data_IF_255914880053
#
_entry.id   IF_255914880053
#
_cell.length_a   1.000
_cell.length_b   1.000
_cell.length_c   1.000
_cell.angle_alpha   90.00
_cell.angle_beta   90.00
_cell.angle_gamma   90.00
#
_symmetry.space_group_name_H-M   'P 1'
#
loop_
_entity.id
_entity.type
_entity.pdbx_description
1 polymer ?
#
# COMPACT_ATOMS: atom_id res chain seq x y z
N UNK A 1 1.86 -27.18 -16.21
CA UNK A 1 1.52 -25.26 -17.06
C UNK A 1 2.36 -24.41 -17.19
N UNK A 2 2.40 -23.88 -18.28
CA UNK A 2 3.59 -23.31 -18.31
C UNK A 2 3.44 -21.73 -17.69
N UNK A 3 4.32 -21.48 -16.81
CA UNK A 3 4.24 -20.45 -15.93
C UNK A 3 4.37 -18.93 -17.24
N UNK A 4 4.52 -17.73 -16.20
CA UNK A 4 4.51 -16.49 -16.69
C UNK A 4 5.73 -15.70 -16.41
N UNK A 5 6.01 -14.38 -16.71
CA UNK A 5 6.55 -13.60 -16.00
C UNK A 5 6.02 -12.07 -16.28
N UNK A 6 5.45 -11.22 -15.17
CA UNK A 6 5.07 -9.80 -15.63
C UNK A 6 5.68 -8.57 -15.07
N UNK A 7 6.38 -8.38 -15.71
CA UNK A 7 7.21 -6.82 -15.97
C UNK A 7 6.83 -5.92 -15.44
N UNK A 8 6.07 -5.75 -14.42
CA UNK A 8 5.17 -4.70 -13.73
C UNK A 8 5.90 -3.42 -13.40
N UNK A 9 5.48 -2.00 -13.50
CA UNK A 9 5.58 -0.80 -13.28
C UNK A 9 4.89 -0.52 -11.95
N UNK A 10 5.26 0.01 -10.47
CA UNK A 10 4.47 -0.36 -9.94
C UNK A 10 4.58 1.59 -9.55
N UNK A 11 4.77 2.37 -10.52
CA UNK A 11 4.26 3.75 -9.98
C UNK A 11 5.67 4.54 -9.06
N UNK A 12 5.53 5.80 -8.90
CA UNK A 12 6.73 6.46 -8.68
C UNK A 12 6.56 6.10 -6.98
N UNK A 13 5.59 6.01 -6.48
CA UNK A 13 5.54 6.18 -4.80
C UNK A 13 4.35 5.52 -4.67
N UNK A 14 3.22 6.45 -5.05
CA UNK A 14 1.88 6.81 -4.32
C UNK A 14 0.74 5.20 -4.72
N UNK A 15 0.40 4.33 -3.62
CA UNK A 15 -0.05 3.37 -4.44
C UNK A 15 -1.50 3.39 -5.41
N UNK A 16 -2.03 4.39 -5.11
CA UNK A 16 -3.19 4.70 -6.40
C UNK A 16 -2.75 5.10 -7.62
N UNK A 17 -1.36 5.44 -7.66
CA UNK A 17 -0.87 5.23 -9.48
C UNK A 17 -0.67 4.10 -9.79
N UNK A 18 -0.81 2.74 -9.22
CA UNK A 18 -0.96 1.58 -9.50
C UNK A 18 -1.81 1.55 -10.39
N UNK A 19 -1.72 0.64 -11.67
CA UNK A 19 -2.43 0.36 -13.15
C UNK A 19 -3.55 -0.32 -11.98
N UNK A 20 -4.43 -0.69 -12.87
CA UNK A 20 -5.61 -1.86 -12.14
C UNK A 20 -5.15 -3.00 -12.63
N UNK A 21 -4.38 -3.21 -14.43
CA UNK A 21 -4.24 -4.12 -13.97
C UNK A 21 -2.65 -4.75 -13.40
N UNK A 22 -1.84 -3.59 -12.89
CA UNK A 22 -0.83 -4.34 -11.83
C UNK A 22 -1.27 -4.87 -10.70
N UNK A 23 -2.59 -4.21 -9.92
CA UNK A 23 -3.17 -4.52 -9.10
C UNK A 23 -3.54 -6.12 -9.24
N UNK A 24 -4.08 -6.13 -10.06
CA UNK A 24 -4.44 -7.33 -10.50
C UNK A 24 -3.62 -8.74 -10.65
N UNK A 25 -2.50 -8.28 -11.31
CA UNK A 25 -1.54 -9.06 -11.45
C UNK A 25 -0.83 -9.41 -10.24
N UNK A 26 -0.40 -8.54 -9.47
CA UNK A 26 -0.10 -8.83 -7.75
C UNK A 26 -0.88 -9.61 -7.14
N UNK A 27 -2.37 -9.76 -7.42
CA UNK A 27 -3.23 -10.30 -6.89
C UNK A 27 -2.72 -11.96 -7.26
N UNK A 28 -3.17 -12.37 -8.75
CA UNK A 28 -2.70 -13.38 -9.02
C UNK A 28 -1.37 -14.43 -8.88
N UNK A 29 -0.39 -13.14 -8.34
CA UNK A 29 1.24 -13.92 -8.23
C UNK A 29 1.48 -15.01 -7.49
N UNK A 30 2.64 -15.88 -7.64
CA UNK A 30 3.18 -16.87 -6.66
C UNK A 30 3.90 -16.56 -6.50
N UNK A 31 4.55 -15.39 -7.01
CA UNK A 31 5.94 -15.21 -6.75
C UNK A 31 6.27 -13.58 -7.22
N UNK A 32 6.52 -13.00 -6.08
CA UNK A 32 6.96 -11.36 -6.24
C UNK A 32 8.17 -10.34 -5.83
N UNK A 33 8.89 -10.63 -7.26
CA UNK A 33 10.37 -10.02 -7.10
C UNK A 33 10.43 -8.20 -6.98
N UNK A 34 10.86 -7.81 -5.83
CA UNK A 34 10.50 -6.39 -6.23
C UNK A 34 11.75 -5.79 -5.42
N UNK A 35 12.12 -4.21 -5.95
CA UNK A 35 13.25 -3.38 -5.86
C UNK A 35 13.17 -2.30 -4.44
N UNK A 36 14.03 -2.05 -4.06
CA UNK A 36 14.14 -0.85 -2.71
C UNK A 36 13.60 0.07 -3.03
N UNK A 37 12.88 0.70 -3.85
CA UNK A 37 12.19 1.82 -4.32
C UNK A 37 10.72 1.71 -4.27
N UNK A 38 10.37 0.24 -4.45
CA UNK A 38 9.03 0.20 -4.21
C UNK A 38 8.43 0.49 -3.02
N UNK A 39 7.43 0.95 -3.12
CA UNK A 39 6.31 1.29 -1.83
C UNK A 39 5.94 0.46 -1.01
N UNK A 40 6.17 -0.22 0.39
CA UNK A 40 5.89 -1.64 0.64
C UNK A 40 4.26 -2.12 0.73
N UNK A 41 3.36 -0.39 1.42
CA UNK A 41 1.97 -0.73 0.84
C UNK A 41 1.38 -1.64 -0.23
N UNK A 42 2.03 -1.62 -1.71
CA UNK A 42 1.67 -2.38 -3.25
C UNK A 42 1.54 -3.79 -2.49
N UNK A 43 2.69 -4.05 -1.66
CA UNK A 43 2.87 -5.85 -1.38
C UNK A 43 1.44 -6.22 -0.43
N UNK A 44 0.62 -5.57 -0.15
CA UNK A 44 -0.48 -5.87 0.44
C UNK A 44 -1.40 -5.93 -0.27
N UNK A 45 -1.34 -5.88 -2.11
CA UNK A 45 -1.73 -6.09 -2.87
C UNK A 45 -2.31 -7.74 -3.02
N UNK A 46 -0.81 -8.23 -2.68
CA UNK A 46 -0.61 -9.89 -3.23
C UNK A 46 -1.47 -10.71 -2.41
N UNK A 47 -1.43 -11.83 -3.35
CA UNK A 47 -2.22 -13.15 -2.37
C UNK A 47 -1.89 -13.20 -1.05
N UNK A 48 -2.32 -14.33 -0.34
CA UNK A 48 -1.35 -14.78 0.90
C UNK A 48 -0.70 -15.77 0.75
N UNK A 49 -0.58 -16.12 -0.18
CA UNK A 49 0.13 -17.52 -0.75
C UNK A 49 1.55 -17.11 -1.32
N UNK A 50 1.92 -15.93 -1.87
CA UNK A 50 2.41 -14.94 -2.51
C UNK A 50 4.03 -15.16 -1.97
N UNK A 51 5.58 -15.40 -2.23
CA UNK A 51 6.18 -15.28 -1.87
C UNK A 51 7.04 -14.06 -2.38
N UNK A 52 7.05 -13.15 -1.64
CA UNK A 52 7.82 -11.91 -1.74
C UNK A 52 9.40 -11.85 -1.45
N UNK A 53 10.19 -11.78 -2.50
CA UNK A 53 11.30 -11.68 -3.05
C UNK A 53 12.29 -10.23 -2.97
N UNK A 54 12.70 -9.39 -1.52
CA UNK A 54 13.25 -8.53 -1.76
C UNK A 54 14.33 -8.59 -3.02
N UNK A 55 15.23 -8.29 -3.73
CA UNK A 55 16.14 -7.97 -5.02
C UNK A 55 16.80 -6.63 -4.81
N UNK A 56 16.87 -5.82 -4.02
CA UNK A 56 17.10 -4.41 -4.17
C UNK A 56 18.42 -4.18 -2.80
N UNK A 57 18.67 -5.18 -2.18
CA UNK A 57 19.24 -4.90 -0.65
C UNK A 57 19.96 -3.79 0.03
N UNK A 58 19.66 -3.89 1.11
CA UNK A 58 20.43 -2.66 2.28
C UNK A 58 21.63 -2.49 2.12
N UNK A 59 22.00 -1.07 2.64
CA UNK A 59 23.72 -0.82 3.25
C UNK A 59 24.25 -1.90 3.63
N UNK A 60 25.24 -2.09 3.15
CA UNK A 60 26.60 -3.37 3.85
C UNK A 60 25.95 -4.67 2.95
N UNK A 61 25.01 -5.04 2.39
CA UNK A 61 25.09 -6.56 1.12
C UNK A 61 25.14 -6.43 0.14
N UNK A 62 26.05 -7.10 -0.20
CA UNK A 62 26.19 -6.88 -1.89
C UNK A 62 24.83 -7.25 -3.24
N UNK A 63 24.11 -6.33 -3.86
CA UNK A 63 23.61 -6.20 -4.45
C UNK A 63 23.70 -7.42 -5.08
N UNK A 64 22.51 -8.11 -5.28
CA UNK A 64 22.09 -9.07 -6.26
C UNK A 64 22.61 -8.54 -8.17
N UNK A 65 23.17 -9.19 -8.58
CA UNK A 65 23.50 -8.62 -9.78
C UNK A 65 22.40 -9.42 -10.73
N UNK A 66 21.88 -7.83 -11.48
CA UNK A 66 20.53 -8.31 -12.66
C UNK A 66 20.67 -9.67 -13.03
N UNK A 67 22.03 -10.35 -13.66
CA UNK A 67 22.11 -11.41 -14.37
C UNK A 67 21.35 -12.80 -13.05
N UNK A 68 21.77 -12.77 -11.87
CA UNK A 68 20.76 -13.36 -10.84
C UNK A 68 19.61 -13.39 -11.00
N UNK A 69 18.88 -11.66 -10.93
CA UNK A 69 17.68 -11.53 -10.94
C UNK A 69 17.06 -12.18 -12.22
N UNK A 70 17.33 -12.47 -13.39
CA UNK A 70 16.95 -12.78 -14.55
C UNK A 70 17.24 -14.31 -14.58
N UNK A 71 17.98 -14.73 -13.61
CA UNK A 71 18.24 -16.37 -13.64
C UNK A 71 16.82 -16.65 -12.82
N UNK A 72 16.36 -15.99 -11.78
CA UNK A 72 15.36 -16.44 -10.73
C UNK A 72 13.53 -16.04 -12.07
N UNK A 73 14.10 -15.11 -12.65
CA UNK A 73 12.67 -14.98 -13.57
C UNK A 73 12.64 -16.13 -14.12
N UNK A 74 13.30 -16.71 -14.90
CA UNK A 74 13.24 -17.98 -15.66
C UNK A 74 12.99 -19.29 -14.72
N UNK A 75 13.57 -19.09 -14.01
CA UNK A 75 13.45 -20.24 -13.18
C UNK A 75 12.40 -20.85 -12.19
N UNK A 76 11.69 -19.61 -11.70
CA UNK A 76 10.12 -19.34 -11.33
C UNK A 76 9.42 -19.87 -12.10
N UNK A 77 9.61 -19.04 -13.81
CA UNK A 77 8.42 -19.64 -14.35
C UNK A 77 8.56 -20.82 -15.17
N UNK A 78 9.60 -21.35 -15.77
CA UNK A 78 9.74 -22.85 -16.10
C UNK A 78 9.21 -23.86 -14.90
N UNK A 79 9.20 -23.39 -13.26
CA UNK A 79 8.61 -24.19 -12.30
C UNK A 79 7.03 -23.93 -12.17
N UNK A 80 6.20 -23.50 -13.20
CA UNK A 80 4.93 -23.55 -13.93
C UNK A 80 4.55 -21.86 -13.16
N UNK A 81 4.93 -20.79 -12.45
CA UNK A 81 4.68 -20.21 -11.07
C UNK A 81 4.47 -18.72 -12.35
N UNK A 82 3.55 -17.97 -11.98
CA UNK A 82 2.94 -16.82 -11.78
C UNK A 82 3.62 -15.68 -11.42
N UNK A 83 4.99 -14.83 -12.05
CA UNK A 83 6.04 -14.61 -11.19
C UNK A 83 5.99 -12.83 -12.04
N UNK A 84 5.79 -12.10 -10.44
CA UNK A 84 5.69 -10.66 -10.86
C UNK A 84 7.13 -9.93 -10.69
N UNK A 85 7.74 -9.15 -11.54
CA UNK A 85 8.56 -8.37 -11.32
C UNK A 85 8.33 -7.26 -10.90
N UNK A 86 8.36 -6.61 -9.89
CA UNK A 86 7.58 -5.35 -9.27
C UNK A 86 8.49 -4.13 -9.43
N UNK A 87 8.68 -3.29 -10.22
CA UNK A 87 9.43 -2.23 -10.65
C UNK A 87 9.14 -0.68 -10.58
N UNK A 88 10.03 -0.18 -9.49
CA UNK A 88 9.95 1.51 -9.38
C UNK A 88 9.80 2.42 -10.74
N UNK A 89 8.34 2.90 -10.90
CA UNK A 89 8.57 3.64 -12.03
C UNK A 89 7.42 3.00 -13.02
N UNK A 90 8.01 3.03 -14.39
CA UNK A 90 7.72 2.19 -15.41
C UNK A 90 8.69 1.43 -15.79
N UNK A 91 8.82 -0.26 -16.21
CA UNK A 91 9.70 -1.03 -16.42
C UNK A 91 10.81 -0.36 -17.41
N UNK A 92 10.21 0.54 -18.70
CA UNK A 92 11.14 0.42 -19.97
C UNK A 92 11.47 2.02 -19.66
N UNK A 93 11.25 2.85 -18.53
CA UNK A 93 12.07 4.49 -18.10
C UNK A 93 12.89 4.05 -17.11
N UNK A 94 14.09 3.50 -18.03
CA UNK A 94 15.64 3.39 -17.29
C UNK A 94 15.04 2.28 -16.23
N UNK A 95 14.18 1.69 -16.52
CA UNK A 95 14.01 0.23 -15.07
C UNK A 95 14.82 -0.95 -15.49
N UNK A 96 15.52 -0.84 -16.98
CA UNK A 96 15.81 -1.84 -17.40
C UNK A 96 15.63 -3.13 -17.95
N UNK A 97 14.06 -2.80 -17.67
CA UNK A 97 12.89 -3.97 -18.11
C UNK A 97 13.18 -4.74 -19.47
N UNK A 98 13.32 -3.95 -20.83
CA UNK A 98 14.23 -4.59 -21.85
C UNK A 98 14.91 -5.45 -21.71
N UNK A 99 16.12 -5.34 -21.20
CA UNK A 99 17.05 -6.29 -20.67
C UNK A 99 16.79 -7.87 -20.32
N UNK A 100 15.60 -7.58 -19.18
CA UNK A 100 14.87 -8.72 -18.47
C UNK A 100 13.98 -9.48 -19.43
N UNK A 101 13.45 -8.59 -20.49
CA UNK A 101 12.48 -9.43 -21.29
C UNK A 101 13.20 -9.79 -22.06
N UNK A 102 14.47 -9.70 -22.96
CA UNK A 102 14.99 -10.09 -23.62
C UNK A 102 15.74 -11.59 -23.23
N UNK A 103 16.10 -11.33 -22.12
CA UNK A 103 16.67 -12.90 -21.47
C UNK A 103 15.41 -13.64 -21.52
N UNK A 104 14.10 -13.28 -20.68
CA UNK A 104 12.71 -13.72 -21.07
C UNK A 104 12.64 -14.62 -22.21
N UNK A 105 12.63 -13.78 -23.30
CA UNK A 105 12.34 -14.16 -24.61
C UNK A 105 13.48 -15.41 -25.29
N UNK A 106 15.18 -15.25 -24.97
CA UNK A 106 15.92 -16.13 -24.91
C UNK A 106 16.00 -17.30 -24.74
N UNK A 107 15.26 -17.73 -23.71
CA UNK A 107 14.82 -18.47 -22.56
C UNK A 107 13.23 -19.40 -22.78
N UNK A 108 12.56 -18.59 -23.86
CA UNK A 108 11.28 -19.13 -24.64
C UNK A 108 10.28 -19.30 -23.28
N UNK A 109 10.43 -18.27 -22.00
CA UNK A 109 9.62 -17.75 -21.16
C UNK A 109 8.72 -16.73 -21.63
N UNK A 110 7.29 -16.67 -21.45
CA UNK A 110 6.19 -16.08 -21.69
C UNK A 110 6.33 -15.20 -20.75
N UNK A 111 6.04 -13.82 -21.11
CA UNK A 111 5.77 -12.65 -20.46
C UNK A 111 5.00 -11.61 -20.92
N UNK A 112 4.65 -10.99 -20.01
CA UNK A 112 4.23 -9.39 -20.23
C UNK A 112 4.65 -8.13 -19.65
N UNK A 113 4.35 -7.00 -20.18
CA UNK A 113 5.01 -5.73 -19.42
C UNK A 113 3.81 -5.46 -19.76
N UNK A 114 3.67 -4.47 -18.25
CA UNK A 114 2.49 -3.65 -17.74
C UNK A 114 3.16 -2.41 -17.41
N UNK A 115 2.90 -1.12 -18.12
CA UNK A 115 3.57 -0.15 -17.71
C UNK A 115 3.13 0.70 -16.46
N UNK A 116 3.90 1.87 -16.10
CA UNK A 116 3.61 2.57 -14.57
C UNK A 116 3.76 3.68 -14.87
N UNK A 117 3.21 4.67 -13.93
CA UNK A 117 3.22 5.77 -13.99
C UNK A 117 4.61 6.50 -13.89
N UNK A 118 5.42 6.81 -15.00
CA UNK A 118 6.87 7.35 -14.76
C UNK A 118 6.58 8.49 -13.37
N UNK A 119 8.19 8.55 -12.81
CA UNK A 119 8.38 9.46 -11.80
C UNK A 119 8.84 10.76 -12.53
N UNK A 120 8.81 10.48 -13.49
CA UNK A 120 9.23 12.07 -14.50
C UNK A 120 8.00 12.52 -14.83
N UNK A 121 7.09 12.20 -14.89
CA UNK A 121 5.60 12.82 -15.20
C UNK A 121 4.70 13.34 -14.05
N UNK A 122 4.41 12.09 -13.36
CA UNK A 122 3.38 11.67 -11.78
C UNK A 122 4.30 12.59 -11.03
N UNK A 123 6.08 12.68 -10.41
CA UNK A 123 6.42 13.27 -9.78
C UNK A 123 6.46 14.92 -9.77
N UNK A 124 6.64 15.00 -11.19
CA UNK A 124 6.20 16.43 -11.40
C UNK A 124 4.94 17.17 -11.05
N UNK A 125 3.71 16.54 -11.37
CA UNK A 125 2.46 16.66 -11.08
C UNK A 125 2.38 16.77 -9.79
N UNK A 126 2.71 15.68 -8.58
CA UNK A 126 3.11 15.64 -7.45
C UNK A 126 3.42 17.16 -6.79
N UNK A 127 4.50 17.95 -7.53
CA UNK A 127 4.87 19.60 -6.80
C UNK A 127 4.28 20.16 -7.98
N UNK A 128 3.34 20.25 -8.52
CA UNK A 128 2.26 21.24 -8.79
C UNK A 128 3.05 22.11 -10.47
N UNK A 129 4.35 20.83 -10.79
CA UNK A 129 4.84 21.35 -12.20
C UNK A 129 4.41 20.50 -13.43
N UNK A 130 3.62 20.94 -14.45
CA UNK A 130 3.20 20.23 -15.35
C UNK A 130 4.61 19.79 -16.53
N UNK A 131 4.49 18.89 -17.35
CA UNK A 131 5.87 18.15 -17.52
C UNK A 131 5.82 19.27 -19.13
N UNK A 132 4.75 19.83 -19.52
CA UNK A 132 4.52 20.33 -21.09
C UNK A 132 3.54 21.62 -20.63
N UNK A 133 3.63 22.70 -21.29
CA UNK A 133 2.82 24.06 -20.84
C UNK A 133 2.79 24.67 -22.35
N UNK A 134 1.60 25.08 -22.85
CA UNK A 134 1.64 25.62 -24.22
C UNK A 134 2.34 26.88 -24.31
N UNK A 135 2.59 27.82 -23.61
CA UNK A 135 3.35 28.76 -23.14
C UNK A 135 5.20 28.73 -23.29
N UNK A 136 5.22 27.83 -22.39
CA UNK A 136 6.56 27.10 -21.69
C UNK A 136 7.23 25.94 -22.28
N UNK A 137 6.70 25.13 -22.66
CA UNK A 137 6.86 23.68 -22.96
C UNK A 137 6.69 22.81 -23.77
N UNK A 138 6.94 22.82 -25.37
CA UNK A 138 6.22 21.89 -26.51
C UNK A 138 6.69 20.68 -26.30
N UNK A 139 8.12 20.15 -25.77
CA UNK A 139 8.66 19.09 -25.68
C UNK A 139 9.42 19.21 -24.29
N UNK A 140 9.65 17.65 -24.16
CA UNK A 140 10.07 17.46 -22.89
C UNK A 140 10.72 16.22 -23.15
N UNK A 141 12.46 16.09 -22.61
CA UNK A 141 13.24 15.17 -22.43
C UNK A 141 13.84 14.24 -21.10
N UNK A 142 13.72 13.34 -21.29
CA UNK A 142 14.04 12.41 -19.91
C UNK A 142 15.53 11.81 -19.97
N UNK A 143 16.50 12.02 -19.18
CA UNK A 143 17.77 11.63 -19.59
C UNK A 143 18.24 11.50 -18.04
N UNK A 144 19.48 9.94 -18.21
CA UNK A 144 19.33 9.39 -17.25
C UNK A 144 20.68 10.48 -16.57
N UNK A 145 20.86 10.82 -15.73
CA UNK A 145 22.52 11.33 -15.15
C UNK A 145 23.23 10.23 -14.63
N UNK A 146 22.96 8.83 -14.92
CA UNK A 146 24.19 8.10 -14.28
C UNK A 146 24.79 7.22 -15.72
N UNK A 147 25.78 7.18 -15.86
CA UNK A 147 26.32 6.55 -17.01
C UNK A 147 27.05 4.99 -16.21
N UNK A 148 27.00 4.21 -17.32
CA UNK A 148 28.04 2.88 -17.15
C UNK A 148 29.65 3.86 -17.04
N UNK A 149 30.17 3.27 -16.70
CA UNK A 149 31.83 3.64 -16.17
C UNK A 149 32.46 4.02 -17.59
N UNK A 150 32.04 3.24 -18.94
CA UNK A 150 32.68 2.76 -19.97
C UNK A 150 31.79 3.74 -21.14
N UNK A 151 30.54 4.52 -20.88
CA UNK A 151 29.75 4.73 -21.63
C UNK A 151 30.25 5.58 -22.15
N UNK A 152 29.33 6.23 -24.00
CA UNK A 152 29.16 7.60 -24.74
C UNK A 152 29.14 8.33 -23.69
N UNK A 153 29.66 9.72 -23.67
CA UNK A 153 29.52 10.70 -23.21
C UNK A 153 28.44 11.82 -23.44
N UNK A 154 27.17 12.28 -22.20
CA UNK A 154 26.19 12.90 -22.76
C UNK A 154 26.58 14.08 -23.95
N UNK A 155 25.91 14.00 -24.80
CA UNK A 155 25.82 15.04 -25.79
C UNK A 155 25.33 16.61 -25.00
N UNK A 156 26.24 17.19 -24.06
CA UNK A 156 25.66 18.35 -23.43
C UNK A 156 25.42 19.38 -24.25
N UNK A 157 26.15 19.66 -25.74
CA UNK A 157 26.06 20.49 -26.03
C UNK A 157 24.37 20.48 -26.76
N UNK A 158 23.90 19.38 -27.48
CA UNK A 158 22.55 19.06 -28.08
C UNK A 158 21.46 19.11 -26.78
N UNK A 159 21.99 18.82 -25.55
CA UNK A 159 21.07 19.42 -24.23
C UNK A 159 20.56 20.17 -23.87
N UNK A 160 22.01 20.86 -23.77
CA UNK A 160 21.85 22.79 -23.53
C UNK A 160 20.99 23.34 -24.21
N UNK A 161 20.61 22.87 -25.62
CA UNK A 161 19.72 23.68 -26.69
C UNK A 161 18.55 22.84 -27.17
N UNK A 162 18.13 21.84 -26.01
CA UNK A 162 16.59 21.47 -25.83
C UNK A 162 15.98 22.55 -25.60
N UNK A 163 14.67 22.65 -26.59
CA UNK A 163 13.34 23.34 -26.24
C UNK A 163 12.96 22.58 -24.86
N UNK A 164 11.77 23.17 -24.33
CA UNK A 164 10.87 22.63 -23.02
C UNK A 164 11.01 22.21 -22.32
N UNK A 165 10.88 21.32 -21.91
CA UNK A 165 11.45 21.11 -19.94
C UNK A 165 12.08 19.56 -20.11
N UNK A 166 13.60 19.92 -19.57
CA UNK A 166 14.30 18.58 -18.92
C UNK A 166 14.33 17.72 -17.98
N UNK A 167 14.16 16.58 -17.54
CA UNK A 167 14.02 15.99 -16.67
C UNK A 167 15.38 15.09 -16.51
N UNK A 168 16.21 15.36 -15.53
CA UNK A 168 17.33 14.11 -15.18
C UNK A 168 16.64 13.04 -13.87
N UNK A 169 16.65 11.91 -14.36
CA UNK A 169 16.48 10.82 -13.58
C UNK A 169 17.89 10.40 -13.14
N UNK A 170 18.24 9.87 -11.65
CA UNK A 170 19.21 9.44 -11.21
C UNK A 170 20.82 10.22 -11.23
N UNK A 171 20.45 11.51 -11.39
CA UNK A 171 21.40 12.70 -11.18
C UNK A 171 21.83 13.53 -10.29
N UNK A 172 21.03 12.99 -9.04
CA UNK A 172 21.62 14.10 -7.78
C UNK A 172 23.29 14.18 -7.68
N UNK A 173 23.51 12.68 -7.77
CA UNK A 173 25.49 12.88 -7.30
C UNK A 173 26.39 13.26 -8.12
N UNK A 174 25.34 13.95 -9.24
CA UNK A 174 26.11 14.87 -10.55
C UNK A 174 25.57 15.92 -11.10
N UNK A 175 24.73 16.70 -9.92
CA UNK A 175 24.03 17.73 -10.23
C UNK A 175 24.84 18.98 -10.52
N UNK A 176 25.73 19.10 -9.40
CA UNK A 176 26.97 20.03 -9.90
C UNK A 176 27.42 20.00 -11.49
N UNK A 177 27.83 18.96 -12.10
CA UNK A 177 28.21 18.63 -13.09
C UNK A 177 26.90 18.57 -14.28
N UNK A 178 26.14 18.94 -13.95
CA UNK A 178 24.53 19.06 -14.84
C UNK A 178 24.39 20.34 -15.06
N UNK A 179 24.68 21.33 -14.06
CA UNK A 179 24.25 22.67 -14.03
C UNK A 179 25.54 23.04 -14.78
N UNK A 180 26.87 23.00 -14.31
CA UNK A 180 27.97 23.38 -15.03
C UNK A 180 27.90 23.17 -16.72
N UNK A 181 27.66 21.84 -16.87
CA UNK A 181 27.90 21.46 -18.30
C UNK A 181 26.82 22.07 -18.98
N UNK A 182 25.15 21.91 -18.70
CA UNK A 182 24.38 23.13 -19.44
C UNK A 182 24.43 24.79 -19.64
N UNK A 183 25.58 25.04 -18.34
CA UNK A 183 25.50 26.45 -18.78
C UNK A 183 26.62 26.62 -19.52
N UNK A 184 28.27 25.74 -19.65
CA UNK A 184 28.62 25.85 -20.61
C UNK A 184 28.63 25.76 -21.82
N UNK A 185 27.68 24.74 -22.06
CA UNK A 185 26.75 24.95 -23.38
C UNK A 185 25.68 25.88 -23.66
N UNK A 186 25.61 26.61 -22.92
CA UNK A 186 24.63 27.72 -23.09
C UNK A 186 23.44 28.33 -22.89
N UNK A 187 22.91 27.21 -21.94
CA UNK A 187 22.01 27.27 -21.41
C UNK A 187 22.02 28.39 -20.14
N UNK A 188 21.27 29.31 -19.71
CA UNK A 188 20.79 30.69 -19.31
C UNK A 188 21.30 30.05 -17.61
N UNK A 189 22.54 30.42 -16.91
CA UNK A 189 22.57 30.28 -15.84
C UNK A 189 20.88 30.25 -15.03
N UNK A 190 20.15 31.35 -15.29
CA UNK A 190 18.84 32.04 -14.14
C UNK A 190 17.90 31.18 -14.96
N UNK A 191 18.20 29.69 -16.04
CA UNK A 191 17.14 28.82 -16.21
C UNK A 191 16.72 28.08 -15.05
N UNK A 192 15.23 28.10 -14.85
CA UNK A 192 14.52 28.03 -13.16
C UNK A 192 14.56 26.18 -13.22
N UNK A 193 15.12 25.58 -11.73
CA UNK A 193 14.66 24.26 -11.71
C UNK A 193 14.50 23.95 -10.45
N UNK A 194 13.63 22.82 -10.50
CA UNK A 194 13.14 21.89 -9.08
C UNK A 194 13.73 20.67 -9.05
N UNK A 195 14.55 20.68 -7.62
CA UNK A 195 14.26 19.02 -7.14
C UNK A 195 13.21 18.44 -6.45
N UNK A 196 13.02 17.50 -7.00
CA UNK A 196 11.69 17.04 -6.10
C UNK A 196 12.06 15.28 -5.57
N UNK A 197 12.65 15.27 -4.17
CA UNK A 197 12.74 14.14 -3.86
C UNK A 197 11.69 13.06 -2.83
N UNK A 198 12.13 12.12 -3.27
CA UNK A 198 11.00 10.98 -3.01
C UNK A 198 9.01 11.67 -3.33
N UNK A 199 9.08 12.14 -4.53
CA UNK A 199 7.97 12.52 -5.00
C UNK A 199 6.84 11.48 -5.23
N UNK A 200 5.56 11.92 -4.61
CA UNK A 200 4.20 11.22 -4.52
C UNK A 200 4.22 10.35 -2.92
N UNK A 201 5.12 10.42 -2.26
CA UNK A 201 5.69 10.12 -0.47
C UNK A 201 5.09 11.11 0.14
N UNK A 202 4.87 10.95 1.36
CA UNK A 202 4.82 11.53 2.76
C UNK A 202 6.36 12.26 3.04
N UNK A 203 7.01 11.76 2.52
CA UNK A 203 8.52 12.31 2.36
C UNK A 203 8.75 13.02 1.44
N UNK A 204 7.79 13.39 0.32
CA UNK A 204 8.47 14.70 -0.45
C UNK A 204 8.51 15.53 -0.07
N UNK A 205 10.14 16.13 -0.34
CA UNK A 205 10.68 17.33 -0.13
C UNK A 205 10.95 18.09 -1.68
N UNK A 206 11.07 19.61 -1.60
CA UNK A 206 10.87 20.23 -2.99
C UNK A 206 12.03 21.59 -2.35
N UNK A 207 12.94 21.55 -3.37
CA UNK A 207 13.40 22.97 -3.56
C UNK A 207 13.40 23.60 -5.05
N UNK A 208 13.05 24.99 -4.99
CA UNK A 208 12.98 25.41 -6.80
C UNK A 208 14.47 26.55 -5.99
N UNK A 209 15.20 27.00 -7.63
CA UNK A 209 15.89 27.66 -7.67
C UNK A 209 16.13 27.61 -9.63
N UNK A 210 17.37 28.05 -9.93
CA UNK A 210 18.06 27.78 -10.87
C UNK A 210 19.25 27.49 -11.13
N UNK A 211 19.63 27.40 -12.37
CA UNK A 211 20.54 26.33 -13.04
C UNK A 211 22.34 27.17 -11.67
N UNK A 212 22.11 28.35 -11.29
CA UNK A 212 23.49 28.99 -10.32
C UNK A 212 23.30 28.79 -8.95
N UNK A 213 22.31 28.53 -8.38
CA UNK A 213 22.16 28.50 -6.77
C UNK A 213 21.29 27.39 -6.43
N UNK A 214 20.88 26.30 -7.52
CA UNK A 214 20.13 25.42 -7.10
C UNK A 214 21.03 23.90 -6.39
N UNK A 215 22.31 23.91 -6.30
CA UNK A 215 23.18 23.32 -6.01
C UNK A 215 23.62 23.42 -4.34
N UNK A 216 23.68 25.04 -4.06
CA UNK A 216 23.44 25.57 -2.89
C UNK A 216 22.14 25.15 -2.25
N UNK A 217 21.12 25.42 -2.67
CA UNK A 217 19.93 25.07 -2.11
C UNK A 217 19.47 23.58 -1.80
N UNK A 218 20.11 22.59 -2.60
CA UNK A 218 20.56 21.46 -2.25
C UNK A 218 20.92 20.94 -1.20
N UNK A 219 21.97 21.62 -0.97
CA UNK A 219 22.65 21.43 0.08
C UNK A 219 22.18 21.56 1.29
N UNK A 220 21.77 23.27 1.54
CA UNK A 220 21.33 23.66 2.77
C UNK A 220 20.08 22.69 2.88
N UNK A 221 18.90 22.17 2.39
CA UNK A 221 17.93 21.74 2.75
C UNK A 221 18.00 20.03 2.62
N UNK A 222 19.34 19.38 2.69
CA UNK A 222 20.11 18.06 2.06
C UNK A 222 19.16 17.55 1.81
N UNK A 223 18.73 17.99 0.57
CA UNK A 223 18.28 16.83 -0.46
C UNK A 223 18.96 15.73 -0.92
N UNK A 224 18.60 14.58 -1.16
CA UNK A 224 19.38 13.61 -1.79
C UNK A 224 18.55 12.54 -2.64
N UNK A 225 19.43 11.61 -2.89
CA UNK A 225 19.13 10.54 -3.83
C UNK A 225 17.39 9.86 -3.20
N UNK A 226 16.36 9.55 -3.90
CA UNK A 226 15.90 9.22 -5.16
C UNK A 226 15.55 10.52 -5.37
N UNK A 227 15.66 11.29 -6.23
CA UNK A 227 14.74 12.57 -6.58
C UNK A 227 15.51 13.02 -8.35
N UNK A 228 14.15 13.92 -8.51
CA UNK A 228 14.11 14.57 -10.03
C UNK A 228 14.55 15.53 -9.92
N UNK A 229 15.67 16.30 -11.45
CA UNK A 229 16.26 17.07 -11.79
C UNK A 229 15.17 17.63 -12.66
N UNK A 230 14.49 18.89 -12.18
CA UNK A 230 13.40 19.50 -13.47
C UNK A 230 14.08 20.60 -13.96
N UNK A 231 14.68 21.09 -15.17
CA UNK A 231 15.17 22.47 -15.47
C UNK A 231 14.31 22.76 -16.84
N UNK A 232 13.88 23.61 -16.69
CA UNK A 232 12.68 24.77 -17.49
C UNK A 232 11.76 25.23 -17.30
N UNK A 233 11.68 26.34 -17.79
CA UNK A 233 10.13 27.41 -17.20
C UNK A 233 9.15 27.00 -16.82
N UNK A 234 8.72 25.62 -17.32
CA UNK A 234 7.50 25.05 -16.26
C UNK A 234 7.65 25.08 -15.21
N UNK A 235 8.64 25.05 -14.32
CA UNK A 235 8.97 24.97 -12.74
C UNK A 235 8.22 26.15 -12.21
N UNK A 236 8.32 27.05 -12.80
CA UNK A 236 7.82 28.53 -12.52
C UNK A 236 6.15 28.17 -12.02
N UNK A 237 5.77 27.42 -12.40
CA UNK A 237 4.40 27.36 -12.00
C UNK A 237 4.07 26.65 -11.11
N UNK A 238 5.02 25.71 -10.29
CA UNK A 238 4.80 24.99 -9.33
C UNK A 238 4.05 25.83 -8.17
N UNK A 239 4.39 27.38 -7.97
CA UNK A 239 3.92 28.73 -7.13
C UNK A 239 2.43 28.68 -7.39
N UNK A 240 1.92 28.36 -8.34
CA UNK A 240 0.30 28.45 -8.85
C UNK A 240 -0.29 27.16 -8.95
N UNK A 241 0.28 25.66 -9.11
CA UNK A 241 -0.41 24.65 -9.32
C UNK A 241 -0.10 23.86 -8.26
N UNK A 242 0.90 24.24 -7.05
CA UNK A 242 1.43 22.73 -6.13
C UNK A 242 0.05 23.75 -5.51
N UNK A 243 -0.90 21.87 -4.69
CA UNK A 243 -2.03 22.04 -4.19
C UNK A 243 -1.53 21.60 -3.06
N UNK A 244 -1.63 21.85 -1.51
CA UNK A 244 -1.45 21.76 -0.42
C UNK A 244 -2.34 20.75 0.39
N UNK A 245 -2.50 19.55 0.32
CA UNK A 245 -4.06 19.26 1.06
C UNK A 245 -3.53 19.05 2.54
N UNK A 246 -4.33 18.86 3.71
CA UNK A 246 -4.09 19.28 4.89
C UNK A 246 -3.44 18.21 5.77
N UNK A 247 -3.45 17.17 5.26
CA UNK A 247 -2.39 15.84 5.40
C UNK A 247 -1.28 15.94 4.63
N UNK A 248 -0.66 16.49 4.19
CA UNK A 248 0.02 16.04 2.88
C UNK A 248 1.80 16.43 4.22
N UNK A 249 2.69 15.57 4.15
CA UNK A 249 3.36 15.17 4.75
C UNK A 249 3.12 14.08 5.99
N UNK A 250 1.81 13.83 6.26
CA UNK A 250 1.46 12.58 7.39
C UNK A 250 1.19 11.42 6.87
N UNK A 251 2.19 10.34 7.39
CA UNK A 251 2.60 9.16 7.08
C UNK A 251 2.08 8.23 8.19
N UNK A 252 0.34 7.25 7.65
CA UNK A 252 -0.20 6.53 8.52
C UNK A 252 -0.02 5.26 8.15
N UNK A 253 -0.25 4.22 9.69
CA UNK A 253 -0.62 3.27 9.48
C UNK A 253 -1.25 2.65 9.96
N UNK A 254 -2.28 1.82 8.54
CA UNK A 254 -4.19 1.49 9.20
C UNK A 254 -3.84 -0.06 8.97
N UNK A 255 -4.97 -0.38 8.82
CA UNK A 255 -5.38 -1.81 9.23
C UNK A 255 -5.51 -2.48 7.11
N UNK A 256 -5.36 -3.37 6.95
CA UNK A 256 -5.45 -3.64 5.06
C UNK A 256 -7.31 -4.10 5.57
N UNK A 257 -7.81 -3.46 4.35
CA UNK A 257 -9.45 -3.77 4.04
C UNK A 257 -9.84 -3.65 2.69
N UNK A 258 -10.31 -4.58 2.18
CA UNK A 258 -10.56 -4.83 0.46
C UNK A 258 -11.46 -3.28 -0.01
N UNK A 259 -12.68 -2.85 0.71
CA UNK A 259 -13.08 -1.43 0.25
C UNK A 259 -12.45 -0.39 0.51
N UNK A 260 -10.91 -0.20 1.39
CA UNK A 260 -10.44 0.88 1.25
C UNK A 260 -10.74 2.62 2.04
N UNK A 261 -12.23 2.27 2.37
CA UNK A 261 -12.77 3.56 2.40
C UNK A 261 -12.01 4.25 3.38
N UNK A 262 -11.54 4.10 4.79
CA UNK A 262 -10.33 4.54 5.37
C UNK A 262 -9.19 5.01 4.65
N UNK A 263 -8.51 4.69 3.81
CA UNK A 263 -7.10 4.56 3.12
C UNK A 263 -7.43 5.80 2.22
N UNK A 264 -8.79 5.55 1.18
CA UNK A 264 -9.26 6.42 0.54
C UNK A 264 -9.07 7.98 0.89
N UNK A 265 -10.31 8.01 2.38
CA UNK A 265 -10.25 9.34 3.06
C UNK A 265 -9.23 9.81 3.62
N UNK A 266 -8.41 9.02 3.60
CA UNK A 266 -6.76 10.06 4.22
C UNK A 266 -6.00 9.96 2.96
N UNK A 267 -6.01 9.35 1.73
CA UNK A 267 -4.90 9.91 0.55
C UNK A 267 -5.75 11.00 0.13
N UNK A 268 -7.26 11.16 -0.11
CA UNK A 268 -7.96 12.56 -0.58
C UNK A 268 -7.68 13.72 0.30
N UNK A 269 -6.83 13.42 1.33
CA UNK A 269 -6.34 14.59 2.50
C UNK A 269 -5.30 14.68 2.08
N UNK A 270 -4.21 14.16 1.62
CA UNK A 270 -3.06 14.15 1.15
C UNK A 270 -2.36 12.86 1.86
N UNK A 271 -2.47 12.70 3.00
CA UNK A 271 -1.88 11.63 4.00
C UNK A 271 -1.08 10.51 2.65
N UNK A 272 -0.23 9.88 3.73
CA UNK A 272 0.19 8.48 2.54
C UNK A 272 -0.31 7.23 3.52
N UNK A 273 -0.72 6.26 3.37
CA UNK A 273 -1.13 5.45 4.75
C UNK A 273 -1.03 3.88 3.98
N UNK A 274 -0.02 3.62 4.94
CA UNK A 274 0.46 1.75 4.25
C UNK A 274 -0.17 1.30 4.92
N UNK A 275 -0.22 -0.24 5.38
CA UNK A 275 -0.91 -1.58 5.54
C UNK A 275 -0.10 -2.13 6.61
N UNK A 276 -0.61 -2.30 8.06
CA UNK A 276 -0.23 -3.61 8.52
C UNK A 276 -1.26 -4.41 8.13
N UNK A 277 -1.10 -6.18 7.53
CA UNK A 277 -1.94 -7.06 7.59
C UNK A 277 -2.76 -7.34 8.85
N UNK A 278 -4.12 -7.75 8.66
CA UNK A 278 -5.31 -8.31 9.50
C UNK A 278 -5.17 -10.22 9.07
N UNK A 279 -5.34 -10.50 10.66
CA UNK A 279 -5.32 -12.03 10.26
C UNK A 279 -6.14 -12.12 9.49
N UNK A 280 -5.90 -13.28 8.82
CA UNK A 280 -6.96 -14.85 7.73
C UNK A 280 -7.73 -14.99 8.04
N UNK A 281 -9.13 -15.16 7.69
CA UNK A 281 -10.06 -15.48 8.07
C UNK A 281 -9.86 -17.35 7.34
N UNK A 282 -9.59 -18.28 7.92
CA UNK A 282 -9.59 -19.87 7.01
C UNK A 282 -11.54 -20.26 7.54
N UNK A 283 -11.73 -20.63 6.77
CA UNK A 283 -13.16 -21.68 6.56
C UNK A 283 -12.76 -22.56 7.52
N UNK A 284 -13.43 -23.01 8.49
CA UNK A 284 -13.40 -24.39 8.71
C UNK A 284 -14.07 -25.56 7.99
N UNK A 285 -13.88 -26.32 7.73
CA UNK A 285 -14.53 -27.65 7.36
C UNK A 285 -15.14 -28.43 8.62
N UNK A 286 -16.22 -28.24 9.37
CA UNK A 286 -17.48 -28.78 10.07
C UNK A 286 -18.14 -29.20 9.37
N UNK A 287 -19.06 -30.49 9.75
CA UNK A 287 -20.02 -31.15 9.89
C UNK A 287 -21.11 -30.30 10.64
N UNK A 288 -21.96 -30.12 9.99
CA UNK A 288 -23.48 -29.35 10.01
C UNK A 288 -24.28 -29.99 11.04
N UNK A 289 -24.46 -29.75 12.33
CA UNK A 289 -25.28 -30.57 13.13
C UNK A 289 -26.81 -30.47 12.68
N UNK A 290 -27.36 -31.49 13.31
CA UNK A 290 -28.82 -31.58 12.94
C UNK A 290 -29.55 -30.40 12.95
N UNK A 291 -29.94 -29.23 12.43
CA UNK A 291 -30.37 -27.67 13.00
C UNK A 291 -31.90 -28.76 13.56
N UNK A 292 -32.96 -29.15 13.40
CA UNK A 292 -33.88 -29.62 14.16
C UNK A 292 -34.06 -29.87 15.62
N UNK A 293 -32.83 -30.15 16.48
CA UNK A 293 -32.22 -30.35 17.54
C UNK A 293 -32.14 -29.05 17.86
N UNK A 294 -32.36 -27.37 17.73
CA UNK A 294 -32.26 -26.53 18.05
C UNK A 294 -33.17 -25.85 18.07
N UNK A 295 -33.57 -24.76 19.48
CA UNK A 295 -34.97 -23.84 19.08
C UNK A 295 -34.32 -22.89 19.20
N UNK A 296 -33.44 -21.89 18.78
CA UNK A 296 -32.17 -20.51 18.59
C UNK A 296 -30.96 -20.91 18.26
N UNK A 297 -30.45 -19.97 17.40
CA UNK A 297 -29.19 -20.14 16.46
C UNK A 297 -29.13 -18.45 17.03
N UNK A 298 -27.95 -18.57 17.59
CA UNK A 298 -27.53 -17.74 18.55
C UNK A 298 -25.99 -17.19 17.46
N UNK A 299 -26.19 -15.65 16.59
CA UNK A 299 -25.56 -15.73 15.52
C UNK A 299 -24.51 -14.63 15.98
N UNK A 300 -22.71 -14.65 16.47
CA UNK A 300 -21.90 -14.13 16.67
C UNK A 300 -21.07 -12.89 16.39
N UNK A 301 -21.15 -13.32 15.13
CA UNK A 301 -20.85 -12.29 13.64
C UNK A 301 -20.71 -12.37 12.49
N UNK A 302 -20.65 -11.69 11.58
CA UNK A 302 -20.87 -11.53 10.35
C UNK A 302 -20.57 -12.41 9.54
N UNK A 303 -19.13 -12.95 9.60
CA UNK A 303 -18.39 -13.89 8.99
C UNK A 303 -18.90 -15.13 9.16
N UNK A 304 -19.13 -15.59 10.52
CA UNK A 304 -19.85 -16.73 10.83
C UNK A 304 -20.92 -16.84 10.26
N UNK A 305 -21.73 -15.91 10.29
CA UNK A 305 -23.34 -16.20 9.28
C UNK A 305 -22.94 -16.76 7.62
N UNK A 306 -22.20 -16.03 7.06
CA UNK A 306 -21.90 -16.12 5.48
C UNK A 306 -21.35 -17.72 5.58
N UNK A 307 -20.15 -18.15 6.55
CA UNK A 307 -20.21 -19.75 6.08
C UNK A 307 -20.80 -20.52 6.79
N UNK A 308 -21.99 -20.37 7.44
CA UNK A 308 -23.44 -21.15 8.16
C UNK A 308 -24.01 -21.05 7.05
N UNK A 309 -24.53 -19.69 6.17
CA UNK A 309 -25.27 -20.05 4.79
C UNK A 309 -24.67 -20.86 3.89
N UNK A 310 -22.61 -20.71 3.89
CA UNK A 310 -22.53 -21.63 2.71
C UNK A 310 -22.36 -23.25 3.16
N UNK A 311 -22.69 -23.19 4.30
CA UNK A 311 -22.60 -24.74 4.80
C UNK A 311 -23.86 -25.09 5.15
N UNK A 312 -25.00 -24.85 4.94
CA UNK A 312 -26.79 -24.99 4.27
C UNK A 312 -26.42 -25.42 3.04
N UNK A 313 -26.26 -24.30 2.06
CA UNK A 313 -26.65 -24.67 1.21
C UNK A 313 -25.39 -25.98 0.69
N UNK A 314 -24.32 -26.39 0.92
CA UNK A 314 -23.85 -27.33 0.87
C UNK A 314 -24.07 -28.47 1.12
N UNK A 315 -24.94 -28.42 2.48
CA UNK A 315 -25.89 -29.70 3.24
C UNK A 315 -27.20 -29.85 2.26
N UNK A 316 -27.55 -29.37 1.20
CA UNK A 316 -28.25 -29.27 0.43
C UNK A 316 -30.09 -28.38 1.51
N UNK A 317 -29.78 -27.91 2.75
CA UNK A 317 -30.42 -27.57 3.61
C UNK A 317 -30.71 -25.53 2.94
N UNK A 318 -31.96 -25.51 2.62
CA UNK A 318 -32.63 -23.95 2.32
C UNK A 318 -32.63 -23.44 3.69
N UNK A 319 -32.44 -21.80 3.66
CA UNK A 319 -32.58 -21.10 4.92
C UNK A 319 -33.80 -20.66 5.22
N UNK A 320 -35.32 -21.14 4.37
CA UNK A 320 -36.39 -21.33 4.88
C UNK A 320 -36.95 -22.56 5.62
N UNK A 321 -35.97 -23.66 5.74
CA UNK A 321 -35.65 -24.30 7.14
C UNK A 321 -35.44 -24.08 8.67
N UNK A 322 -35.41 -22.93 8.61
CA UNK A 322 -35.13 -22.15 9.98
C UNK A 322 -36.27 -21.33 10.60
N UNK A 323 -37.38 -21.80 9.61
CA UNK A 323 -38.65 -20.74 9.93
C UNK A 323 -39.09 -21.23 11.32
N UNK A 324 -39.07 -22.12 12.26
CA UNK A 324 -39.56 -22.42 13.52
C UNK A 324 -37.97 -21.98 14.46
N UNK A 325 -36.86 -21.54 13.95
CA UNK A 325 -35.99 -21.05 15.00
C UNK A 325 -36.05 -19.92 15.38
N UNK A 326 -35.37 -19.27 16.09
CA UNK A 326 -35.41 -18.00 17.19
C UNK A 326 -34.11 -17.40 16.61
N UNK A 327 -33.87 -16.35 15.83
CA UNK A 327 -32.40 -16.37 15.45
C UNK A 327 -32.56 -15.12 16.40
N UNK A 328 -31.09 -15.28 17.28
CA UNK A 328 -30.80 -13.88 17.45
C UNK A 328 -29.55 -13.44 17.60
N UNK A 329 -29.48 -12.45 16.96
CA UNK A 329 -28.31 -11.28 16.76
C UNK A 329 -27.50 -10.38 17.88
N UNK A 330 -25.90 -10.79 17.65
CA UNK A 330 -24.99 -10.63 18.99
C UNK A 330 -24.82 -8.90 18.95
N UNK A 331 -25.20 -8.21 17.74
CA UNK A 331 -25.04 -6.93 17.47
C UNK A 331 -25.13 -6.30 16.28
N UNK A 332 -25.93 -4.72 16.28
CA UNK A 332 -26.09 -4.19 15.39
C UNK A 332 -25.50 -4.99 13.67
N UNK A 333 -24.92 -5.01 13.46
CA UNK A 333 -24.03 -5.30 12.39
C UNK A 333 -24.31 -6.29 11.86
N UNK A 334 -24.78 -7.58 12.95
CA UNK A 334 -24.89 -9.12 12.51
C UNK A 334 -26.62 -8.75 11.80
N UNK A 335 -27.73 -7.64 12.78
CA UNK A 335 -28.42 -7.58 12.22
C UNK A 335 -29.30 -7.26 10.96
N UNK A 336 -28.02 -6.64 10.63
CA UNK A 336 -28.14 -6.00 9.11
C UNK A 336 -27.43 -6.49 8.47
N UNK A 337 -26.67 -7.41 8.41
CA UNK A 337 -25.87 -8.33 7.61
C UNK A 337 -27.29 -9.46 7.58
N UNK A 338 -27.76 -10.15 8.59
CA UNK A 338 -29.20 -10.58 8.22
C UNK A 338 -30.60 -10.08 7.25
N UNK A 339 -30.74 -9.30 7.78
CA UNK A 339 -31.87 -8.77 7.55
C UNK A 339 -31.31 -8.48 5.75
N UNK A 340 -30.05 -7.91 4.85
CA UNK A 340 -29.96 -8.22 3.59
C UNK A 340 -30.08 -9.25 3.28
N UNK A 341 -30.22 -10.54 4.02
CA UNK A 341 -30.65 -11.87 3.57
C UNK A 341 -31.68 -12.05 3.60
N UNK A 342 -32.93 -11.19 4.07
CA UNK A 342 -34.52 -11.37 4.38
C UNK A 342 -34.59 -11.86 5.58
N UNK A 343 -33.81 -12.38 6.50
CA UNK A 343 -34.20 -12.39 7.71
C UNK A 343 -34.06 -11.45 9.22
N UNK A 344 -34.80 -11.49 9.83
CA UNK A 344 -35.42 -10.57 11.01
C UNK A 344 -35.19 -11.33 12.32
N UNK A 345 -33.62 -10.89 13.04
CA UNK A 345 -33.33 -11.30 14.03
C UNK A 345 -33.97 -10.42 15.19
N UNK A 346 -34.16 -11.35 16.80
CA UNK A 346 -34.43 -11.13 17.92
C UNK A 346 -33.50 -10.15 18.32
N UNK A 347 -33.64 -8.72 18.82
CA UNK A 347 -32.70 -8.09 19.44
C UNK A 347 -32.73 -8.13 20.84
N UNK A 348 -31.53 -8.44 21.80
CA UNK A 348 -31.40 -8.65 23.17
C UNK A 348 -30.28 -9.03 23.40
N UNK A 349 -29.55 -9.75 24.67
CA UNK A 349 -28.70 -10.43 24.77
C UNK A 349 -28.97 -11.86 25.16
N UNK A 350 -28.46 -12.92 24.64
CA UNK A 350 -28.99 -14.18 24.15
C UNK A 350 -28.92 -14.29 25.44
N UNK A 351 -28.70 -14.38 26.27
CA UNK A 351 -28.62 -14.85 27.67
C UNK A 351 -30.27 -14.22 28.11
N UNK A 352 -31.01 -13.33 27.88
CA UNK A 352 -32.05 -12.45 28.30
C UNK A 352 -33.13 -13.52 27.60
N UNK A 353 -33.03 -14.46 26.40
CA UNK A 353 -34.11 -14.87 25.65
C UNK A 353 -34.50 -16.31 26.22
N UNK A 354 -35.35 -16.87 26.64
CA UNK A 354 -35.96 -18.09 27.06
C UNK A 354 -35.91 -19.12 25.88
N UNK A 355 -34.59 -19.64 25.45
CA UNK A 355 -34.85 -21.33 24.78
C UNK A 355 -34.08 -22.13 25.11
N UNK A 356 -34.59 -23.28 24.85
CA UNK A 356 -34.19 -25.08 25.64
C UNK A 356 -33.02 -24.89 25.22
N UNK A 357 -32.90 -25.51 23.57
CA UNK A 357 -31.81 -25.96 22.95
C UNK A 357 -31.08 -24.67 21.84
N UNK A 358 -30.18 -24.45 22.15
CA UNK A 358 -29.46 -23.64 21.50
C UNK A 358 -27.96 -24.00 20.57
N UNK A 359 -28.04 -23.24 19.57
CA UNK A 359 -26.48 -23.42 18.73
C UNK A 359 -25.78 -22.12 18.77
N UNK A 360 -24.74 -21.72 19.03
CA UNK A 360 -24.28 -20.52 18.87
C UNK A 360 -23.32 -20.65 18.44
N UNK A 361 -22.63 -20.12 16.98
CA UNK A 361 -22.17 -19.85 15.52
C UNK A 361 -21.41 -18.96 15.77
N UNK A 362 -19.97 -18.99 15.56
CA UNK A 362 -18.97 -18.12 15.60
C UNK A 362 -17.76 -18.54 14.96
N UNK A 363 -16.58 -17.59 15.10
CA UNK A 363 -15.43 -17.85 14.98
C UNK A 363 -14.49 -19.01 15.76
N UNK A 364 -13.48 -18.64 16.70
CA UNK A 364 -12.38 -19.71 16.88
C UNK A 364 -12.88 -19.98 18.32
N UNK A 365 -14.07 -19.57 19.40
CA UNK A 365 -14.67 -19.49 20.94
C UNK A 365 -15.96 -18.83 20.61
N UNK A 366 -16.87 -19.44 21.88
CA UNK A 366 -17.60 -18.91 22.52
C UNK A 366 -17.77 -17.67 22.64
N UNK A 367 -18.80 -16.69 22.66
CA UNK A 367 -19.01 -15.42 22.94
C UNK A 367 -20.00 -15.22 23.91
N UNK A 368 -20.86 -16.27 23.70
CA UNK A 368 -21.70 -15.83 25.10
C UNK A 368 -21.88 -17.53 26.05
N UNK A 369 -21.10 -18.64 25.76
CA UNK A 369 -21.04 -19.82 26.00
C UNK A 369 -22.23 -20.15 26.45
N UNK A 370 -23.67 -20.13 25.26
CA UNK A 370 -24.80 -20.88 25.75
C UNK A 370 -25.55 -21.70 24.95
N UNK A 371 -25.39 -23.40 25.23
CA UNK A 371 -25.55 -24.57 24.51
C UNK A 371 -24.14 -24.74 23.86
N UNK A 372 -24.87 -25.39 22.62
CA UNK A 372 -23.59 -25.76 21.75
C UNK A 372 -22.70 -24.82 20.96
N UNK A 373 -21.57 -24.43 20.62
CA UNK A 373 -20.87 -24.02 19.83
C UNK A 373 -20.62 -24.35 18.48
N UNK A 374 -20.41 -23.67 17.00
CA UNK A 374 -20.06 -24.24 15.80
C UNK A 374 -19.01 -22.86 15.49
N UNK A 375 -17.76 -23.58 15.54
CA UNK A 375 -16.85 -23.13 15.18
C UNK A 375 -16.36 -22.97 13.87
N UNK A 376 -17.04 -22.01 13.20
CA UNK A 376 -17.12 -21.83 11.60
C UNK A 376 -16.12 -21.27 10.60
N UNK A 377 -14.95 -20.88 11.29
CA UNK A 377 -13.47 -20.07 10.61
C UNK A 377 -12.96 -20.26 11.95
N UNK A 378 -11.36 -20.20 11.93
CA UNK A 378 -10.47 -19.71 12.36
C UNK A 378 -10.08 -18.22 11.83
N UNK A 379 -9.17 -17.68 12.67
CA UNK A 379 -8.11 -16.92 12.45
C UNK A 379 -6.85 -17.02 12.82
N UNK A 380 -5.93 -16.97 11.42
CA UNK A 380 -4.46 -17.49 11.44
C UNK A 380 -3.74 -16.23 10.93
N UNK A 381 -3.10 -16.49 12.07
CA UNK A 381 -2.15 -15.15 12.17
C UNK A 381 -0.86 -14.88 10.75
N UNK A 382 -0.90 -14.13 10.21
CA UNK A 382 0.18 -13.98 8.95
C UNK A 382 1.56 -13.84 9.82
N UNK A 383 2.46 -14.50 9.37
CA UNK A 383 3.46 -14.67 10.27
C UNK A 383 4.65 -13.53 8.94
N UNK A 384 4.07 -11.99 8.39
CA UNK A 384 4.37 -11.55 8.22
C UNK A 384 5.11 -10.11 8.67
N UNK A 385 6.53 -10.09 9.04
CA UNK A 385 6.98 -8.88 9.46
C UNK A 385 6.75 -7.79 9.02
N UNK A 386 6.74 -6.85 9.57
CA UNK A 386 6.42 -5.63 9.07
C UNK A 386 7.85 -5.00 8.17
N UNK A 387 7.75 -4.68 7.12
CA UNK A 387 8.60 -4.03 6.40
C UNK A 387 9.48 -2.95 6.43
N UNK A 388 8.74 -2.21 7.27
CA UNK A 388 8.87 -0.56 7.93
C UNK A 388 9.67 -0.74 9.36
N UNK A 389 10.22 0.69 9.14
CA UNK A 389 10.57 0.82 11.25
C UNK A 389 9.21 2.14 11.23
N UNK A 390 8.93 1.53 12.65
CA UNK A 390 7.80 2.14 13.08
C UNK A 390 8.29 3.45 13.65
N UNK A 391 9.26 3.99 13.09
CA UNK A 391 9.44 5.57 13.45
C UNK A 391 8.86 6.57 12.14
N UNK A 392 8.85 5.98 10.97
CA UNK A 392 8.78 6.41 10.00
C UNK A 392 7.24 6.68 10.20
N UNK A 393 6.61 6.40 10.90
CA UNK A 393 4.68 6.61 11.16
C UNK A 393 4.74 7.92 11.75
N UNK A 394 3.69 8.66 11.38
CA UNK A 394 3.08 9.69 12.35
C UNK A 394 2.36 9.29 13.12
N UNK A 395 1.38 8.04 12.91
CA UNK A 395 0.83 7.43 13.67
C UNK A 395 -0.07 6.04 13.43
N UNK A 396 -0.86 5.48 13.86
CA UNK A 396 -0.88 3.77 13.76
C UNK A 396 -2.46 4.15 13.93
N UNK A 397 -3.65 4.00 13.34
CA UNK A 397 -5.15 4.17 13.33
C UNK A 397 -5.94 2.12 13.61
N UNK A 398 -6.45 2.15 14.61
CA UNK A 398 -7.28 1.38 14.46
C UNK A 398 -8.68 1.29 14.79
N UNK A 399 -9.17 0.55 14.35
CA UNK A 399 -10.76 0.61 13.98
C UNK A 399 -11.89 -0.61 15.45
N UNK A 400 -10.56 -0.89 15.97
CA UNK A 400 -10.90 -2.49 16.71
C UNK A 400 -10.28 -3.01 17.44
N UNK A 401 -10.11 -3.80 18.92
CA UNK A 401 -9.51 -4.23 19.39
C UNK A 401 -9.00 -5.59 18.74
N UNK A 402 -9.22 -6.14 17.96
CA UNK A 402 -9.15 -7.52 16.93
C UNK A 402 -7.64 -6.58 15.93
N UNK A 403 -7.63 -5.62 15.45
CA UNK A 403 -6.54 -4.67 14.97
C UNK A 403 -5.55 -4.67 15.27
N UNK A 404 -5.67 -4.20 16.54
CA UNK A 404 -4.43 -3.74 17.79
C UNK A 404 -3.66 -5.40 17.78
N UNK A 405 -4.51 -6.52 17.92
CA UNK A 405 -3.68 -7.88 18.11
C UNK A 405 -3.49 -7.97 16.82
N UNK A 406 -3.45 -8.05 15.69
CA UNK A 406 -3.42 -8.08 14.52
C UNK A 406 -2.05 -7.26 14.29
N UNK A 407 -1.97 -6.03 14.27
CA UNK A 407 -0.93 -5.16 14.64
C UNK A 407 0.05 -5.85 15.23
N UNK A 408 0.09 -5.79 16.71
CA UNK A 408 0.92 -6.05 17.62
C UNK A 408 2.01 -7.76 16.94
N UNK A 409 0.91 -8.78 16.77
CA UNK A 409 1.35 -9.94 16.21
C UNK A 409 2.26 -10.04 15.08
N UNK A 410 2.48 -8.61 14.00
CA UNK A 410 3.08 -8.59 12.88
C UNK A 410 4.33 -7.57 13.02
N UNK A 411 4.41 -7.55 14.85
CA UNK A 411 5.74 -6.69 14.81
C UNK A 411 6.96 -8.22 15.15
N UNK A 412 8.42 -7.20 14.37
CA UNK A 412 9.59 -7.95 15.61
C UNK A 412 9.98 -7.23 17.16
N UNK A 413 10.46 -7.89 17.55
CA UNK A 413 10.70 -7.09 18.97
C UNK A 413 11.66 -5.78 18.61
N UNK A 414 12.38 -5.46 17.54
CA UNK A 414 12.86 -4.36 17.72
C UNK A 414 11.35 -3.30 17.72
N UNK A 415 10.57 -3.52 16.53
CA UNK A 415 9.48 -2.87 16.69
C UNK A 415 8.42 -2.73 17.65
N UNK A 416 8.60 -3.62 18.55
CA UNK A 416 7.73 -3.61 19.83
C UNK A 416 8.22 -2.49 20.65
N UNK A 417 9.66 -2.58 20.46
CA UNK A 417 10.05 -1.20 21.61
C UNK A 417 9.73 0.14 21.11
N UNK A 418 9.07 0.51 19.51
CA UNK A 418 9.02 1.03 19.30
C UNK A 418 7.42 1.54 20.14
N UNK A 419 6.29 0.58 19.91
CA UNK A 419 4.94 1.15 20.40
C UNK A 419 4.84 2.25 20.98
N UNK A 420 5.45 2.41 22.01
CA UNK A 420 5.14 3.08 23.02
C UNK A 420 5.53 4.66 22.71
N UNK A 421 5.57 4.96 21.68
CA UNK A 421 6.51 5.84 20.87
C UNK A 421 5.37 6.47 19.54
N UNK A 422 4.50 5.95 19.59
CA UNK A 422 3.70 5.77 18.29
C UNK A 422 2.33 6.17 18.74
N UNK A 423 2.18 7.64 18.00
CA UNK A 423 1.07 7.80 18.29
C UNK A 423 -0.30 6.67 17.47
N UNK A 424 -1.81 6.52 18.45
CA UNK A 424 -2.51 5.87 18.01
C UNK A 424 -4.25 6.39 18.26
N UNK A 425 -4.60 6.24 16.92
CA UNK A 425 -5.93 6.61 16.79
C UNK A 425 -7.08 5.23 17.18
N UNK A 426 -8.09 5.57 18.40
CA UNK A 426 -8.67 4.38 18.46
C UNK A 426 -10.09 4.89 18.35
N UNK A 427 -10.60 3.82 17.36
CA UNK A 427 -11.83 4.22 17.27
C UNK A 427 -13.01 3.50 18.18
N UNK A 428 -13.37 4.18 19.18
CA UNK A 428 -13.94 4.17 20.54
C UNK A 428 -13.70 3.67 21.84
N UNK A 429 -14.41 3.89 23.04
CA UNK A 429 -13.58 3.60 24.48
C UNK A 429 -12.49 2.11 24.70
N UNK A 430 -13.46 1.19 24.14
CA UNK A 430 -12.84 0.05 24.52
C UNK A 430 -11.71 -0.50 23.34
N UNK A 431 -11.61 0.15 22.52
CA UNK A 431 -10.56 0.32 21.61
C UNK A 431 -9.23 1.33 21.93
N UNK A 432 -9.65 2.35 22.84
CA UNK A 432 -8.34 3.02 23.28
C UNK A 432 -7.77 2.34 24.70
N UNK A 433 -9.08 1.78 25.31
CA UNK A 433 -8.42 1.01 26.74
C UNK A 433 -7.50 -0.46 25.99
N UNK A 434 -7.84 -0.96 24.80
CA UNK A 434 -6.97 -2.25 24.66
C UNK A 434 -5.60 -1.45 23.92
N UNK A 435 -5.62 -0.55 23.53
CA UNK A 435 -4.18 0.21 22.95
C UNK A 435 -3.41 0.75 24.26
N UNK A 436 -3.74 1.23 25.20
CA UNK A 436 -3.13 1.67 26.07
C UNK A 436 -2.68 0.48 27.00
N UNK A 437 -3.67 -0.73 27.25
CA UNK A 437 -2.92 -2.18 27.83
C UNK A 437 -1.97 -2.62 26.49
N UNK A 438 -1.73 -2.21 25.53
CA UNK A 438 -1.22 -2.54 24.53
C UNK A 438 0.36 -2.05 24.71
N UNK A 439 0.34 -1.20 25.39
CA UNK A 439 1.73 -0.25 25.80
C UNK A 439 1.92 0.75 25.08
N UNK A 440 0.89 1.20 24.27
CA UNK A 440 0.89 3.15 23.46
C UNK A 440 0.74 4.07 24.27
N UNK A 441 2.12 4.98 24.34
CA UNK A 441 1.78 5.70 25.00
C UNK A 441 1.14 7.14 24.81
N UNK A 442 0.83 7.49 23.53
CA UNK A 442 -0.29 8.50 23.18
C UNK A 442 -1.70 8.23 22.45
N UNK A 443 -2.41 7.71 23.00
CA UNK A 443 -3.90 7.44 22.31
C UNK A 443 -4.89 8.58 22.57
N UNK A 444 -5.05 8.87 21.09
CA UNK A 444 -6.07 9.39 20.59
C UNK A 444 -7.78 8.79 20.52
N UNK A 445 -8.91 9.35 20.98
CA UNK A 445 -9.96 8.57 20.51
C UNK A 445 -10.71 9.15 19.60
N UNK A 446 -11.32 8.35 18.32
CA UNK A 446 -11.85 8.61 17.29
C UNK A 446 -13.20 8.25 18.05
N UNK A 447 -14.48 8.86 17.27
CA UNK A 447 -15.64 7.83 17.31
C UNK A 447 -15.78 6.84 16.49
N UNK A 448 -16.76 5.48 16.04
CA UNK A 448 -16.33 4.73 15.53
C UNK A 448 -17.13 4.50 14.53
N UNK A 449 -16.58 5.86 13.43
CA UNK A 449 -16.99 5.64 12.17
C UNK A 449 -16.01 6.41 10.91
N UNK A 450 -15.90 6.12 9.96
CA UNK A 450 -14.92 6.34 9.25
C UNK A 450 -14.55 7.80 9.21
N UNK A 451 -15.82 8.29 8.82
CA UNK A 451 -15.77 10.15 8.30
C UNK A 451 -14.93 10.93 9.67
N UNK A 452 -15.65 10.59 10.79
CA UNK A 452 -15.70 11.32 12.16
C UNK A 452 -14.05 10.93 12.39
N UNK A 453 -13.47 10.09 11.80
CA UNK A 453 -12.13 9.54 12.39
C UNK A 453 -11.26 10.20 11.73
N UNK A 454 -11.57 10.71 10.28
CA UNK A 454 -10.30 11.11 9.37
C UNK A 454 -10.81 12.73 10.21
N UNK A 455 -11.99 12.87 10.15
CA UNK A 455 -11.70 14.10 10.77
C UNK A 455 -10.92 14.91 12.02
N UNK A 456 -11.03 13.56 12.51
CA UNK A 456 -9.64 13.37 14.22
C UNK A 456 -8.82 13.68 13.71
N UNK A 457 -8.15 13.32 12.62
CA UNK A 457 -6.72 12.92 12.12
C UNK A 457 -6.15 13.97 11.98
N UNK A 458 -7.15 14.63 10.66
CA UNK A 458 -6.76 16.02 10.10
C UNK A 458 -7.05 16.77 11.60
N UNK A 459 -7.53 17.13 12.56
CA UNK A 459 -7.60 18.19 12.95
C UNK A 459 -5.80 17.95 14.28
N UNK A 460 -6.20 16.76 14.76
CA UNK A 460 -4.82 16.63 15.48
C UNK A 460 -3.60 17.03 14.63
N UNK A 461 -3.52 16.97 13.33
CA UNK A 461 -2.18 17.12 12.51
C UNK A 461 -2.14 18.18 12.42
N UNK A 462 -3.15 19.00 11.90
CA UNK A 462 -3.24 20.47 11.59
C UNK A 462 -2.70 21.26 13.02
N UNK A 463 -2.79 21.03 13.49
CA UNK A 463 -2.23 22.29 15.26
C UNK A 463 -0.91 21.58 15.66
N UNK A 464 -0.23 20.60 14.95
CA UNK A 464 1.33 20.28 15.05
C UNK A 464 1.90 21.03 13.95
#
# INVERSE_FOLDING_TARGET
MNGRVTLLGAGPGNPELLTLIGKRRLNEADIVLYDRLIDPSLLAFTNNEAELIDVGKLPLHHKVKQSKINEMLVDYAKQGKKVVRLKAGDPYVFGRGGEEAQVLQQFGVNFEVIPGITSAIAGLAAAGIPITHRDYASSFHIITGHHKKNGQQLDWENIAHQEGTIVFLMGMAQLPKICQQLVEHGKSSQTPVAIIQWATQWRQKMVIGDLENINELVARHQLSSPALIVVGQVVKLSKQLNINKPLTGVHLLIPFSEHQRLFNSLEDLGATADFYQRALIEPLEVTLPSIDEYDAIIVDDVLAYHQFITLLIKNGIDVRQLIDKKIIASNHRVVQALQKTGILAIKGMPQDIPVKRTIEIGGSKPTYNIGTFLSLYEKKKRSLVLPFDLKEFSAVIFPSTASINDFLASLSEKQLSQVSMLKAFAMGKKVQQAAIQAGFGHVVICPPDVKKTVIQVKEEFMHD
#
